data_IF_584305330137
#
_entry.id   IF_584305330137
#
_cell.length_a   1.000
_cell.length_b   1.000
_cell.length_c   1.000
_cell.angle_alpha   90.00
_cell.angle_beta   90.00
_cell.angle_gamma   90.00
#
_symmetry.space_group_name_H-M   'P 1'
#
loop_
_entity.id
_entity.type
_entity.pdbx_description
1 polymer ?
#
# COMPACT_ATOMS: atom_id res chain seq x y z
N UNK A 1 -16.16 -20.97 -28.09
CA UNK A 1 -15.47 -20.84 -26.57
C UNK A 1 -15.97 -19.13 -26.47
N UNK A 2 -16.02 -18.73 -25.74
CA UNK A 2 -16.63 -17.14 -25.42
C UNK A 2 -15.83 -16.05 -25.72
N UNK A 3 -14.03 -17.03 -25.57
CA UNK A 3 -13.33 -15.95 -26.74
C UNK A 3 -12.37 -16.28 -27.22
N UNK A 4 -12.39 -16.69 -28.80
CA UNK A 4 -11.69 -16.83 -29.16
C UNK A 4 -10.36 -16.38 -29.85
N UNK A 5 -9.80 -15.16 -28.87
CA UNK A 5 -8.42 -14.95 -28.85
C UNK A 5 -7.60 -14.21 -27.42
N UNK A 6 -6.91 -14.25 -27.50
CA UNK A 6 -6.02 -13.46 -26.09
C UNK A 6 -6.55 -11.65 -26.79
N UNK A 7 -6.97 -11.11 -27.46
CA UNK A 7 -7.08 -9.96 -28.06
C UNK A 7 -8.74 -9.71 -27.82
N UNK A 8 -9.31 -10.73 -27.82
CA UNK A 8 -11.05 -10.35 -27.50
C UNK A 8 -11.06 -10.38 -25.76
N UNK A 9 -10.33 -10.93 -24.79
CA UNK A 9 -10.16 -10.54 -23.32
C UNK A 9 -9.75 -9.13 -23.47
N UNK A 10 -8.65 -8.60 -23.82
CA UNK A 10 -8.13 -7.18 -23.58
C UNK A 10 -9.22 -6.42 -23.95
N UNK A 11 -10.13 -6.16 -25.51
CA UNK A 11 -10.45 -5.46 -25.77
C UNK A 11 -12.19 -5.59 -25.38
N UNK A 12 -13.03 -6.64 -24.89
CA UNK A 12 -13.82 -6.59 -24.21
C UNK A 12 -15.05 -6.30 -25.38
N UNK A 13 -15.29 -6.41 -26.28
CA UNK A 13 -16.42 -6.03 -27.72
C UNK A 13 -16.33 -4.59 -27.64
N UNK A 14 -14.53 -4.19 -27.35
CA UNK A 14 -14.63 -2.42 -27.98
C UNK A 14 -14.65 -2.04 -26.20
N UNK A 15 -15.09 -2.46 -25.04
CA UNK A 15 -15.28 -1.59 -23.69
C UNK A 15 -13.90 -1.61 -22.76
N UNK A 16 -13.22 -2.45 -23.56
CA UNK A 16 -11.95 -3.35 -22.72
C UNK A 16 -11.40 -2.31 -21.76
N UNK A 17 -10.85 -0.94 -22.44
CA UNK A 17 -10.12 0.05 -21.84
C UNK A 17 -11.01 0.75 -20.75
N UNK A 18 -12.02 1.09 -20.23
CA UNK A 18 -12.84 1.12 -19.60
C UNK A 18 -12.30 0.21 -18.06
N UNK A 19 -12.95 -1.12 -18.83
CA UNK A 19 -13.15 -1.70 -17.90
C UNK A 19 -11.81 -2.19 -17.29
N UNK A 20 -10.44 -2.11 -17.83
CA UNK A 20 -9.24 -2.55 -16.59
C UNK A 20 -8.87 -1.07 -16.52
N UNK A 21 -9.17 0.48 -16.69
CA UNK A 21 -8.95 1.13 -16.32
C UNK A 21 -9.60 1.52 -14.78
N UNK A 22 -10.97 1.11 -14.86
CA UNK A 22 -11.93 1.15 -13.55
C UNK A 22 -10.83 -0.26 -12.59
N UNK A 23 -10.48 -1.36 -12.99
CA UNK A 23 -10.14 -2.09 -11.77
C UNK A 23 -8.75 -1.58 -11.90
N UNK A 24 -8.12 -0.81 -12.48
CA UNK A 24 -6.14 -0.07 -11.98
C UNK A 24 -7.04 1.10 -11.30
N UNK A 25 -7.55 1.52 -10.96
CA UNK A 25 -8.33 2.61 -10.17
C UNK A 25 -8.80 2.37 -9.10
N UNK A 26 -9.42 1.36 -8.91
CA UNK A 26 -9.77 0.31 -7.69
C UNK A 26 -8.28 -0.24 -6.92
N UNK A 27 -7.47 -0.90 -7.44
CA UNK A 27 -6.27 -1.78 -6.99
C UNK A 27 -5.63 -0.19 -6.72
N UNK A 28 -5.75 1.17 -7.43
CA UNK A 28 -4.45 2.20 -7.26
C UNK A 28 -5.36 2.55 -5.50
N UNK A 29 -6.77 2.95 -5.61
CA UNK A 29 -7.35 3.01 -4.19
C UNK A 29 -6.90 2.58 -2.77
N UNK A 30 -7.29 0.61 -3.22
CA UNK A 30 -7.34 -0.37 -2.62
C UNK A 30 -5.38 -0.32 -1.85
N UNK A 31 -4.33 -0.41 -2.54
CA UNK A 31 -3.18 -0.28 -2.63
C UNK A 31 -2.74 1.31 -1.61
N UNK A 32 -3.36 2.12 -1.93
CA UNK A 32 -3.01 3.56 -1.09
C UNK A 32 -3.16 3.20 -0.21
N UNK A 33 -4.64 2.91 0.75
CA UNK A 33 -5.07 2.65 1.30
C UNK A 33 -4.61 1.64 2.37
N UNK A 34 -3.69 0.95 1.89
CA UNK A 34 -2.66 -0.61 2.83
C UNK A 34 -1.60 0.19 3.06
N UNK A 35 -0.84 0.72 2.10
CA UNK A 35 0.36 1.36 2.31
C UNK A 35 1.14 2.76 2.67
N UNK A 36 -0.29 3.57 2.90
CA UNK A 36 -0.12 4.89 3.76
C UNK A 36 -0.17 4.50 5.26
N UNK A 37 -1.12 3.54 6.11
CA UNK A 37 -0.93 3.05 7.30
C UNK A 37 -0.07 2.50 7.68
N UNK A 38 0.47 1.52 6.94
CA UNK A 38 2.16 0.70 6.95
C UNK A 38 3.06 1.77 7.00
N UNK A 39 3.24 2.88 6.00
CA UNK A 39 4.52 3.69 6.41
C UNK A 39 4.16 4.26 7.98
N UNK A 40 3.09 4.84 7.91
CA UNK A 40 3.03 5.92 9.50
C UNK A 40 2.90 4.71 10.77
N UNK A 41 2.76 3.74 10.35
CA UNK A 41 3.07 2.82 11.78
C UNK A 41 4.66 2.51 11.97
N UNK A 42 5.33 2.12 10.33
CA UNK A 42 6.79 2.45 10.44
C UNK A 42 7.38 3.41 11.18
N UNK A 43 7.06 4.97 10.41
CA UNK A 43 7.49 5.75 10.93
C UNK A 43 6.94 6.39 12.47
N UNK A 44 6.21 5.80 13.26
CA UNK A 44 5.40 5.78 14.58
C UNK A 44 6.58 5.10 15.47
N UNK A 45 6.62 3.73 15.03
CA UNK A 45 7.35 2.48 15.84
C UNK A 45 8.94 2.80 15.79
N UNK A 46 9.66 3.33 14.71
CA UNK A 46 10.77 4.27 14.87
C UNK A 46 11.11 5.33 15.85
N UNK A 47 10.41 6.39 15.65
CA UNK A 47 10.21 7.24 16.64
C UNK A 47 10.46 6.85 18.24
N UNK A 48 9.16 6.00 18.56
CA UNK A 48 9.14 5.42 19.89
C UNK A 48 10.51 4.42 20.06
N UNK A 49 10.77 3.93 19.34
CA UNK A 49 12.51 2.88 19.59
C UNK A 49 13.67 3.78 20.16
N UNK A 50 13.37 5.31 19.77
CA UNK A 50 14.33 6.29 19.78
C UNK A 50 13.89 6.90 21.06
N UNK A 51 12.70 7.10 21.29
CA UNK A 51 12.80 7.31 22.49
C UNK A 51 12.43 6.89 24.09
N UNK A 52 12.03 5.69 23.87
CA UNK A 52 12.65 4.60 24.49
C UNK A 52 14.66 4.19 25.08
N UNK A 53 15.32 3.83 24.21
CA UNK A 53 16.78 4.83 24.08
C UNK A 53 17.12 5.74 25.30
N UNK A 54 16.41 6.63 24.58
CA UNK A 54 16.90 7.87 25.35
C UNK A 54 16.51 8.24 26.50
N UNK A 55 15.10 7.38 27.16
CA UNK A 55 14.65 7.16 28.59
C UNK A 55 15.86 6.11 29.25
N UNK A 56 15.96 5.61 28.86
CA UNK A 56 17.17 4.47 29.48
C UNK A 56 18.56 5.05 29.79
N UNK A 57 18.90 5.82 28.74
CA UNK A 57 19.70 6.66 29.06
C UNK A 57 20.29 7.49 30.14
N UNK A 58 19.21 8.59 30.16
CA UNK A 58 18.51 9.24 31.35
C UNK A 58 18.35 8.35 32.94
N UNK A 59 17.99 7.31 32.71
CA UNK A 59 17.65 6.69 33.80
C UNK A 59 18.92 6.49 34.43
N UNK A 60 19.80 5.76 33.30
CA UNK A 60 21.02 5.42 34.13
C UNK A 60 22.45 6.14 34.44
N UNK A 61 21.95 7.06 34.58
CA UNK A 61 23.27 8.74 34.17
C UNK A 61 22.69 9.38 35.50
N UNK A 62 21.60 8.53 36.36
CA UNK A 62 21.02 9.40 37.65
C UNK A 62 20.99 8.33 38.61
N UNK A 63 21.67 6.65 38.68
CA UNK A 63 21.92 6.15 39.78
C UNK A 63 23.74 6.62 39.53
#
# INVERSE_FOLDING_TARGET
MYFDSWSEFWVMAGHGPFVWFSYAAFFVVISLLIIMPLWRLASLKRRLRQRYLALEKTQSAGE
#
